data_IF_257530346588
#
_entry.id   IF_257530346588
#
_cell.length_a   1.000
_cell.length_b   1.000
_cell.length_c   1.000
_cell.angle_alpha   90.00
_cell.angle_beta   90.00
_cell.angle_gamma   90.00
#
_symmetry.space_group_name_H-M   'P 1'
#
loop_
_entity.id
_entity.type
_entity.pdbx_description
1 polymer ?
#
# COMPACT_ATOMS: atom_id res chain seq x y z
N UNK A 1 56.70 21.21 -71.89
CA UNK A 1 55.36 20.68 -70.97
C UNK A 1 55.19 20.91 -69.38
N UNK A 2 53.86 21.13 -69.14
CA UNK A 2 54.09 21.90 -67.44
C UNK A 2 53.87 20.69 -66.72
N UNK A 3 54.77 21.40 -65.23
CA UNK A 3 54.60 20.94 -64.26
C UNK A 3 53.28 20.82 -63.62
N UNK A 4 52.92 19.68 -62.53
CA UNK A 4 51.86 19.79 -61.59
C UNK A 4 52.14 20.59 -60.67
N UNK A 5 50.87 21.83 -60.80
CA UNK A 5 51.11 22.37 -59.38
C UNK A 5 49.93 22.27 -58.00
N UNK A 6 50.74 21.23 -57.09
CA UNK A 6 49.92 21.03 -56.30
C UNK A 6 49.60 21.99 -55.34
N UNK A 7 48.14 22.50 -55.21
CA UNK A 7 47.59 23.55 -54.37
C UNK A 7 47.61 22.94 -53.04
N UNK A 8 48.66 23.42 -52.15
CA UNK A 8 48.48 22.85 -50.51
C UNK A 8 47.50 24.21 -49.93
N UNK A 9 46.92 23.47 -49.28
CA UNK A 9 46.04 24.37 -48.52
C UNK A 9 46.31 25.67 -47.38
N UNK A 10 46.48 26.64 -47.63
CA UNK A 10 46.72 27.43 -46.73
C UNK A 10 46.39 26.95 -45.23
N UNK A 11 47.06 26.48 -44.22
CA UNK A 11 46.82 26.55 -42.76
C UNK A 11 46.76 27.95 -41.84
N UNK A 12 45.70 28.65 -42.09
CA UNK A 12 45.72 29.97 -40.88
C UNK A 12 46.38 29.24 -39.72
N UNK A 13 47.49 29.14 -39.07
CA UNK A 13 47.95 29.50 -38.22
C UNK A 13 47.37 30.93 -37.25
N UNK A 14 46.56 30.70 -36.43
CA UNK A 14 46.25 31.51 -35.56
C UNK A 14 47.74 32.09 -34.60
N UNK A 15 47.72 33.24 -34.10
CA UNK A 15 48.88 33.50 -32.84
C UNK A 15 48.52 33.56 -31.75
N UNK A 16 49.23 32.67 -31.55
CA UNK A 16 48.92 31.98 -30.15
C UNK A 16 49.20 33.04 -28.68
N UNK A 17 48.08 33.23 -28.90
CA UNK A 17 48.06 34.08 -27.05
C UNK A 17 48.46 33.46 -26.11
N UNK A 18 49.91 33.63 -25.27
CA UNK A 18 49.87 33.05 -24.45
C UNK A 18 49.01 33.50 -23.16
N UNK A 19 48.32 32.21 -22.90
CA UNK A 19 47.67 31.82 -21.88
C UNK A 19 48.66 32.21 -20.22
N UNK A 20 47.80 33.30 -20.06
CA UNK A 20 48.20 33.45 -18.62
C UNK A 20 47.16 33.83 -17.26
N UNK A 21 47.68 33.08 -16.24
CA UNK A 21 46.22 33.43 -14.84
C UNK A 21 46.87 35.16 -14.56
N UNK A 22 45.36 35.70 -13.95
CA UNK A 22 45.29 37.13 -13.44
C UNK A 22 45.15 37.18 -12.23
N UNK A 23 46.11 38.16 -11.78
CA UNK A 23 45.90 37.80 -10.09
C UNK A 23 45.72 40.02 -9.84
N UNK A 24 43.67 40.18 -9.50
CA UNK A 24 43.94 40.81 -8.89
C UNK A 24 44.19 41.27 -7.37
N UNK A 25 45.80 42.59 -7.35
CA UNK A 25 45.84 42.92 -5.71
C UNK A 25 44.29 43.55 -5.33
N UNK A 26 44.38 43.63 -4.00
CA UNK A 26 43.67 44.78 -2.49
C UNK A 26 43.86 46.06 -3.21
N UNK A 27 44.97 46.34 -4.16
CA UNK A 27 44.86 47.78 -3.75
C UNK A 27 44.34 48.24 -5.32
N UNK A 28 43.78 47.08 -6.36
CA UNK A 28 43.37 47.62 -7.59
C UNK A 28 44.51 47.22 -8.77
N UNK A 29 45.49 47.12 -8.58
CA UNK A 29 46.11 46.57 -9.51
C UNK A 29 45.94 44.89 -10.28
N UNK A 30 46.61 44.34 -11.43
CA UNK A 30 46.34 43.55 -12.27
C UNK A 30 47.68 43.11 -12.26
N UNK A 31 47.88 41.46 -11.84
CA UNK A 31 49.27 40.82 -11.98
C UNK A 31 49.44 40.02 -12.79
N UNK A 32 49.82 39.49 -14.22
CA UNK A 32 49.44 38.22 -15.35
C UNK A 32 50.61 37.28 -15.49
N UNK A 33 50.22 36.28 -15.19
CA UNK A 33 51.38 35.01 -15.17
C UNK A 33 51.20 34.14 -14.69
N UNK A 34 51.89 32.63 -15.17
CA UNK A 34 51.32 31.44 -14.79
C UNK A 34 51.38 31.27 -13.06
N UNK A 35 49.94 30.98 -12.56
CA UNK A 35 50.28 30.45 -10.99
C UNK A 35 51.15 29.19 -10.49
N UNK A 36 52.05 28.95 -10.08
CA UNK A 36 53.01 28.35 -9.62
C UNK A 36 52.76 27.19 -8.68
N UNK A 37 51.74 27.69 -7.98
CA UNK A 37 51.17 27.18 -6.42
C UNK A 37 49.97 26.22 -6.32
N UNK A 38 49.44 26.31 -7.75
CA UNK A 38 47.74 25.98 -7.28
C UNK A 38 47.03 24.92 -6.48
N UNK A 39 47.64 24.31 -5.83
CA UNK A 39 47.40 22.71 -5.34
C UNK A 39 47.36 23.16 -3.26
N UNK A 40 48.20 24.07 -3.29
CA UNK A 40 48.55 24.70 -1.86
C UNK A 40 47.15 24.45 -0.86
N UNK A 41 47.35 23.87 0.03
CA UNK A 41 46.05 24.35 1.52
C UNK A 41 47.00 23.72 2.32
N UNK A 42 46.76 24.67 3.50
CA UNK A 42 45.77 25.66 3.90
C UNK A 42 46.82 27.20 2.98
N UNK A 43 46.63 27.68 2.07
CA UNK A 43 47.15 28.57 1.42
C UNK A 43 47.56 29.66 1.71
N UNK A 44 48.94 30.37 1.69
CA UNK A 44 49.92 31.06 2.26
C UNK A 44 50.40 32.49 1.45
N UNK A 45 50.60 31.75 0.55
CA UNK A 45 50.79 32.83 -0.88
C UNK A 45 50.76 32.44 -2.23
N UNK A 46 50.24 33.07 -3.09
CA UNK A 46 50.40 33.19 -4.68
C UNK A 46 51.48 33.13 -5.29
N UNK A 47 52.25 32.33 -6.02
CA UNK A 47 53.24 31.94 -6.75
C UNK A 47 53.50 32.57 -8.17
N UNK A 48 52.84 33.62 -8.76
CA UNK A 48 53.05 33.73 -10.53
C UNK A 48 54.47 33.88 -10.88
N UNK A 49 54.64 33.15 -11.98
CA UNK A 49 55.32 33.68 -13.24
C UNK A 49 55.32 34.15 -13.98
N UNK A 50 55.41 35.77 -14.25
CA UNK A 50 55.17 36.94 -15.39
C UNK A 50 55.92 36.24 -16.65
N UNK A 51 54.99 36.80 -17.86
CA UNK A 51 55.39 36.56 -19.15
C UNK A 51 56.19 36.95 -19.56
N UNK A 52 57.26 38.26 -18.58
CA UNK A 52 58.51 38.25 -18.99
C UNK A 52 59.82 37.21 -18.21
N UNK A 53 58.81 36.25 -17.64
CA UNK A 53 59.74 35.12 -16.75
C UNK A 53 60.27 35.54 -15.59
N UNK A 54 59.41 36.62 -14.64
CA UNK A 54 59.54 37.04 -13.54
C UNK A 54 58.90 36.37 -12.48
N UNK A 55 59.05 35.93 -11.61
CA UNK A 55 58.67 35.44 -10.38
C UNK A 55 58.23 36.07 -9.63
N UNK A 56 57.08 36.32 -9.12
CA UNK A 56 56.54 37.23 -7.68
C UNK A 56 55.99 36.45 -7.09
N UNK A 57 55.76 36.74 -5.58
CA UNK A 57 55.01 35.96 -4.71
C UNK A 57 54.08 36.97 -3.83
N UNK A 58 52.78 37.06 -3.82
CA UNK A 58 51.88 37.75 -3.29
C UNK A 58 51.22 36.94 -1.88
N UNK A 59 51.70 38.00 -0.84
CA UNK A 59 50.63 37.24 0.56
C UNK A 59 49.04 37.11 0.62
N UNK A 60 48.59 36.09 1.07
CA UNK A 60 46.70 36.18 0.65
C UNK A 60 46.20 37.03 1.15
N UNK A 61 46.62 38.24 1.86
CA UNK A 61 46.06 39.64 2.33
C UNK A 61 45.57 39.92 1.29
N UNK A 62 47.00 40.24 0.47
CA UNK A 62 47.13 41.15 -0.75
C UNK A 62 46.66 40.65 -2.15
N UNK A 63 46.12 39.62 -2.21
CA UNK A 63 45.30 38.65 -3.27
C UNK A 63 43.46 38.53 -3.14
N UNK A 64 43.15 39.57 -3.90
CA UNK A 64 41.64 39.84 -3.99
C UNK A 64 40.82 38.82 -4.51
N UNK A 65 41.75 38.40 -5.43
CA UNK A 65 40.69 37.13 -6.27
C UNK A 65 42.08 36.80 -7.55
N UNK A 66 41.79 35.95 -7.40
CA UNK A 66 42.35 34.88 -9.01
C UNK A 66 42.01 34.29 -10.06
N UNK A 67 42.15 35.00 -11.33
CA UNK A 67 40.99 34.35 -12.28
C UNK A 67 42.05 33.45 -12.90
N UNK A 68 42.01 32.19 -13.51
CA UNK A 68 42.60 31.17 -13.81
C UNK A 68 42.48 31.40 -15.81
N UNK A 69 43.98 31.12 -16.25
CA UNK A 69 43.33 31.33 -17.69
C UNK A 69 43.20 30.20 -18.05
N UNK A 70 42.93 29.13 -17.74
CA UNK A 70 41.41 28.01 -17.91
C UNK A 70 40.14 28.16 -17.10
N UNK A 71 40.23 29.66 -16.66
CA UNK A 71 38.92 29.79 -15.62
C UNK A 71 37.61 29.45 -16.87
N UNK A 72 36.63 28.43 -17.08
CA UNK A 72 35.73 28.43 -18.17
C UNK A 72 34.93 29.94 -18.17
N UNK A 73 34.50 30.70 -17.26
CA UNK A 73 33.86 31.59 -17.18
C UNK A 73 34.69 32.75 -17.89
N UNK A 74 35.89 32.79 -17.54
CA UNK A 74 36.69 33.91 -18.78
C UNK A 74 36.59 33.71 -20.44
N UNK A 75 37.26 32.20 -20.38
CA UNK A 75 36.83 31.91 -21.38
C UNK A 75 35.67 31.87 -22.56
N UNK A 76 34.40 31.52 -21.53
CA UNK A 76 33.29 32.07 -22.29
C UNK A 76 32.78 33.54 -22.86
N UNK A 77 33.38 34.37 -22.15
CA UNK A 77 33.06 35.77 -22.39
C UNK A 77 34.01 36.02 -23.33
N UNK A 78 35.70 35.82 -23.71
CA UNK A 78 36.69 35.32 -24.90
C UNK A 78 35.73 35.33 -26.20
N UNK A 79 35.08 33.71 -25.89
CA UNK A 79 34.46 33.14 -26.93
C UNK A 79 33.10 33.73 -27.37
N UNK A 80 32.29 34.51 -26.83
CA UNK A 80 30.83 35.13 -27.00
C UNK A 80 31.04 36.08 -28.25
N UNK A 81 31.83 36.35 -28.28
CA UNK A 81 31.60 37.45 -30.00
C UNK A 81 32.25 37.31 -31.04
N UNK A 82 33.08 35.58 -30.96
CA UNK A 82 33.80 35.35 -32.22
C UNK A 82 32.24 34.45 -32.69
N UNK A 83 31.27 33.83 -31.96
CA UNK A 83 30.58 33.16 -32.30
C UNK A 83 29.33 33.84 -33.08
N UNK A 84 28.93 33.09 -34.40
CA UNK A 84 27.39 33.30 -35.17
C UNK A 84 26.73 33.89 -34.58
N UNK A 85 25.74 34.97 -34.87
CA UNK A 85 24.57 34.89 -33.97
C UNK A 85 23.23 34.36 -34.97
N UNK A 86 23.59 32.70 -35.18
CA UNK A 86 22.75 31.49 -35.74
C UNK A 86 22.54 30.62 -34.66
N UNK A 87 21.54 29.62 -35.12
CA UNK A 87 21.57 28.66 -34.57
C UNK A 87 22.62 27.62 -34.16
N UNK A 88 23.48 27.43 -35.06
CA UNK A 88 24.23 26.39 -35.67
C UNK A 88 25.72 27.06 -34.16
N UNK A 89 25.87 28.74 -34.30
CA UNK A 89 26.73 29.15 -33.46
C UNK A 89 26.22 29.22 -32.33
N UNK A 90 25.27 29.20 -31.76
CA UNK A 90 24.68 29.02 -30.56
C UNK A 90 25.14 27.09 -29.60
N UNK A 91 24.23 26.04 -30.84
CA UNK A 91 24.77 24.81 -30.76
C UNK A 91 26.23 24.76 -30.43
N UNK A 92 27.26 25.31 -30.94
CA UNK A 92 28.83 24.90 -30.93
C UNK A 92 28.73 25.44 -29.60
N UNK A 93 28.13 27.22 -28.84
CA UNK A 93 28.30 27.55 -27.79
C UNK A 93 28.09 26.83 -26.80
N UNK A 94 26.85 26.28 -26.92
CA UNK A 94 26.06 25.09 -26.10
C UNK A 94 27.09 23.85 -25.46
N UNK A 95 27.84 23.16 -26.75
CA UNK A 95 28.49 22.02 -26.72
C UNK A 95 29.37 22.36 -25.88
N UNK A 96 30.08 23.11 -26.24
CA UNK A 96 31.54 23.97 -25.15
C UNK A 96 31.04 24.00 -24.00
N UNK A 97 30.07 24.96 -23.36
CA UNK A 97 29.43 25.38 -22.17
C UNK A 97 29.31 23.62 -21.53
N UNK A 98 28.71 22.25 -22.27
CA UNK A 98 28.83 21.28 -21.68
C UNK A 98 30.01 20.68 -21.51
N UNK A 99 31.04 20.71 -22.06
CA UNK A 99 32.49 20.36 -21.69
C UNK A 99 32.82 21.08 -20.96
N UNK A 100 32.89 21.94 -20.04
CA UNK A 100 33.43 22.97 -19.46
C UNK A 100 32.91 23.09 -18.08
N UNK A 101 31.39 22.98 -18.03
CA UNK A 101 30.84 22.62 -17.03
C UNK A 101 30.33 23.66 -16.26
N UNK A 102 29.80 24.93 -17.67
CA UNK A 102 28.67 25.92 -17.30
C UNK A 102 27.40 25.25 -18.01
N UNK A 103 26.22 25.01 -16.91
CA UNK A 103 25.38 24.48 -17.29
C UNK A 103 24.25 25.60 -17.13
N UNK A 104 24.61 26.08 -17.08
CA UNK A 104 23.22 27.44 -16.81
C UNK A 104 23.42 28.41 -17.98
N UNK A 105 24.96 28.67 -18.37
CA UNK A 105 24.92 29.08 -20.03
C UNK A 105 24.39 28.18 -21.03
N UNK A 106 25.07 27.06 -21.07
CA UNK A 106 24.41 26.07 -21.87
C UNK A 106 22.82 26.08 -22.00
N UNK A 107 22.10 25.80 -20.83
CA UNK A 107 20.39 26.07 -21.10
C UNK A 107 20.35 27.65 -21.85
N UNK A 108 20.60 28.69 -21.78
CA UNK A 108 20.51 29.74 -22.12
C UNK A 108 20.82 29.49 -23.71
N UNK A 109 22.11 29.29 -24.22
CA UNK A 109 22.34 29.16 -25.67
C UNK A 109 21.44 28.48 -26.12
N UNK A 110 20.83 27.14 -25.65
CA UNK A 110 20.24 26.21 -26.11
C UNK A 110 18.76 26.46 -26.58
N UNK A 111 18.32 27.28 -25.27
CA UNK A 111 17.00 28.01 -25.83
C UNK A 111 16.90 28.97 -27.21
N UNK A 112 17.75 29.78 -27.05
CA UNK A 112 18.57 30.77 -28.19
C UNK A 112 18.55 29.84 -29.36
N UNK A 113 18.80 28.60 -29.36
CA UNK A 113 19.05 27.71 -30.80
C UNK A 113 17.70 27.25 -30.69
N UNK A 114 16.68 27.04 -29.70
CA UNK A 114 15.10 26.72 -30.30
C UNK A 114 14.51 27.54 -30.96
N UNK A 115 14.51 28.82 -30.24
CA UNK A 115 13.92 30.63 -30.59
C UNK A 115 14.18 30.40 -31.84
N UNK A 116 15.57 30.35 -32.64
CA UNK A 116 15.95 30.58 -33.87
C UNK A 116 15.44 29.84 -35.00
N UNK A 117 15.98 27.97 -34.17
CA UNK A 117 15.22 27.20 -35.40
C UNK A 117 14.41 26.14 -34.46
N UNK A 118 13.05 26.39 -34.56
CA UNK A 118 12.40 25.72 -33.68
C UNK A 118 12.29 24.16 -33.64
N UNK A 119 12.81 23.58 -34.73
CA UNK A 119 12.34 22.05 -34.96
C UNK A 119 14.02 21.25 -35.20
N UNK A 120 14.58 22.54 -34.07
CA UNK A 120 16.25 21.85 -33.88
C UNK A 120 16.16 20.72 -32.87
N UNK A 121 16.00 19.57 -33.61
CA UNK A 121 16.04 18.39 -32.46
C UNK A 121 16.96 18.24 -30.93
N UNK A 122 18.10 18.03 -31.49
CA UNK A 122 19.44 17.99 -30.52
C UNK A 122 18.70 18.95 -29.14
N UNK A 123 18.50 20.11 -29.37
CA UNK A 123 18.46 21.46 -28.38
C UNK A 123 16.95 21.31 -28.02
N UNK A 124 16.28 20.23 -28.23
CA UNK A 124 15.28 20.16 -28.11
C UNK A 124 15.25 18.88 -26.87
N UNK A 125 15.66 17.84 -27.30
CA UNK A 125 16.22 16.78 -26.13
C UNK A 125 17.09 17.52 -25.07
N UNK A 126 18.10 18.66 -25.48
CA UNK A 126 19.03 18.80 -24.47
C UNK A 126 18.18 19.66 -23.76
N UNK A 127 17.38 20.43 -23.66
CA UNK A 127 16.26 20.75 -22.73
C UNK A 127 15.18 19.98 -21.90
N UNK A 128 15.41 18.77 -22.52
CA UNK A 128 14.41 17.76 -21.78
C UNK A 128 13.02 17.61 -22.72
N UNK A 129 12.90 18.29 -23.61
CA UNK A 129 11.62 18.12 -24.61
C UNK A 129 11.64 16.70 -25.29
N UNK A 130 10.53 16.15 -25.58
CA UNK A 130 10.37 14.96 -25.74
C UNK A 130 9.00 15.54 -27.27
N UNK A 131 9.53 14.57 -28.41
CA UNK A 131 8.16 14.85 -29.18
C UNK A 131 7.05 13.95 -29.02
N UNK A 132 5.68 14.15 -28.52
CA UNK A 132 4.75 13.70 -27.71
C UNK A 132 3.55 14.15 -28.88
N UNK A 133 2.74 13.08 -29.86
CA UNK A 133 1.60 13.77 -30.04
C UNK A 133 1.86 14.24 -31.49
N UNK A 134 3.20 14.17 -32.07
CA UNK A 134 3.77 15.28 -32.95
C UNK A 134 3.92 17.07 -32.37
N UNK A 135 4.06 16.97 -31.41
CA UNK A 135 4.52 18.38 -30.49
C UNK A 135 5.68 18.33 -30.13
N UNK A 136 6.61 19.09 -29.56
CA UNK A 136 7.52 19.10 -28.67
C UNK A 136 6.92 19.90 -27.42
N UNK A 137 7.36 19.12 -26.34
CA UNK A 137 6.55 19.16 -25.13
C UNK A 137 7.42 18.72 -24.17
N UNK A 138 7.60 19.01 -23.19
CA UNK A 138 8.68 18.66 -21.82
C UNK A 138 7.38 17.49 -21.37
N UNK A 139 8.38 16.62 -20.75
CA UNK A 139 7.25 15.35 -19.92
C UNK A 139 6.81 15.70 -18.66
N UNK A 140 7.59 16.66 -18.02
CA UNK A 140 6.95 17.35 -16.86
C UNK A 140 5.17 17.90 -17.27
N UNK A 141 5.52 18.78 -18.46
CA UNK A 141 4.54 19.77 -18.41
C UNK A 141 2.93 19.17 -19.44
N UNK A 142 3.70 17.65 -19.98
CA UNK A 142 3.01 17.04 -20.65
C UNK A 142 1.97 16.00 -19.45
N UNK A 143 1.90 15.54 -18.18
CA UNK A 143 1.13 15.19 -17.29
C UNK A 143 0.32 16.43 -16.59
N UNK A 144 1.50 17.59 -16.19
CA UNK A 144 1.06 18.68 -15.40
C UNK A 144 -0.12 19.24 -15.97
N UNK A 145 -0.37 19.32 -17.47
CA UNK A 145 -1.00 19.84 -18.17
C UNK A 145 -2.51 19.00 -18.14
N UNK A 146 -2.37 17.68 -17.81
CA UNK A 146 -3.69 16.55 -18.06
C UNK A 146 -4.33 16.56 -16.18
N UNK A 147 -3.43 16.83 -15.58
CA UNK A 147 -4.33 17.16 -14.41
C UNK A 147 -3.59 16.48 -13.04
N UNK A 148 -2.34 15.68 -14.01
CA UNK A 148 -1.25 14.88 -13.03
C UNK A 148 -0.28 15.52 -12.03
N UNK A 149 -0.13 15.35 -10.81
CA UNK A 149 0.90 15.76 -10.03
C UNK A 149 1.98 14.79 -9.53
N UNK A 150 3.25 15.26 -9.51
CA UNK A 150 4.24 14.33 -8.72
C UNK A 150 4.28 13.99 -7.82
N UNK A 151 3.76 12.83 -7.41
CA UNK A 151 3.67 12.33 -6.00
C UNK A 151 4.95 11.23 -5.66
N UNK A 152 5.72 11.11 -4.84
CA UNK A 152 6.62 10.06 -4.22
C UNK A 152 7.14 9.15 -5.50
N UNK A 153 7.56 9.86 -6.06
CA UNK A 153 8.56 9.51 -7.81
C UNK A 153 7.68 9.00 -8.82
N UNK A 154 5.72 8.97 -8.56
CA UNK A 154 4.86 8.76 -9.67
C UNK A 154 4.00 9.90 -9.92
N UNK A 155 3.65 10.01 -11.43
CA UNK A 155 2.41 10.82 -11.93
C UNK A 155 0.65 10.31 -11.41
N UNK A 156 0.37 11.03 -10.42
CA UNK A 156 -0.50 10.79 -10.25
C UNK A 156 -1.73 11.63 -10.36
N UNK A 157 -2.70 11.42 -10.47
CA UNK A 157 -3.82 12.31 -10.28
C UNK A 157 -3.83 12.76 -8.65
N UNK A 158 -4.64 14.25 -8.57
CA UNK A 158 -4.70 14.97 -6.99
C UNK A 158 -5.57 14.37 -6.02
N UNK A 159 -6.97 13.57 -6.69
CA UNK A 159 -7.26 12.54 -6.02
C UNK A 159 -7.07 11.00 -5.67
N UNK A 160 -5.96 10.58 -6.47
CA UNK A 160 -5.45 9.26 -6.04
C UNK A 160 -4.16 9.58 -4.74
N UNK A 161 -3.09 10.79 -5.17
CA UNK A 161 -3.00 11.60 -3.71
C UNK A 161 -3.36 11.71 -2.90
N UNK A 162 -4.44 12.47 -2.49
CA UNK A 162 -4.95 12.66 -1.42
C UNK A 162 -5.46 11.06 -0.86
N UNK A 163 -5.93 10.28 -1.50
CA UNK A 163 -6.54 8.85 -1.04
C UNK A 163 -5.34 8.02 -0.59
N UNK A 164 -4.12 8.14 -1.01
CA UNK A 164 -2.53 7.42 -0.81
C UNK A 164 -2.86 8.17 0.89
N UNK A 165 -2.27 9.46 0.86
CA UNK A 165 -2.00 9.79 1.86
C UNK A 165 -2.99 9.77 2.97
N UNK A 166 -4.76 9.83 2.72
CA UNK A 166 -5.22 9.65 3.71
C UNK A 166 -5.15 7.90 4.23
N UNK A 167 -5.02 7.14 3.43
CA UNK A 167 -4.57 5.90 3.79
C UNK A 167 -3.26 5.50 4.58
N UNK A 168 -2.32 6.51 4.55
CA UNK A 168 -0.86 6.57 4.71
C UNK A 168 -0.90 7.24 6.54
N UNK A 169 -2.17 7.89 6.31
CA UNK A 169 -2.32 8.63 7.64
C UNK A 169 -3.08 7.37 8.57
N UNK A 170 -3.90 7.40 8.27
CA UNK A 170 -4.87 6.12 8.90
C UNK A 170 -4.17 4.63 9.33
N UNK A 171 -3.09 4.65 8.22
CA UNK A 171 -2.26 3.37 8.86
C UNK A 171 -1.24 3.97 10.25
N UNK A 172 -0.52 4.39 9.83
CA UNK A 172 0.15 5.62 10.35
C UNK A 172 -0.67 5.30 12.19
N UNK A 173 -1.75 6.04 12.17
CA UNK A 173 -2.97 5.72 13.61
C UNK A 173 -2.94 4.41 13.66
N UNK A 174 -3.43 3.36 12.78
CA UNK A 174 -3.73 2.33 12.98
C UNK A 174 -2.40 1.49 13.98
N UNK A 175 -0.82 1.64 13.65
CA UNK A 175 0.49 1.13 13.89
C UNK A 175 0.31 2.16 15.50
N UNK A 176 -0.03 3.06 15.71
CA UNK A 176 0.72 3.94 17.14
C UNK A 176 -0.77 3.19 17.75
N UNK A 177 -1.36 3.06 17.40
CA UNK A 177 -2.88 2.20 18.32
C UNK A 177 -2.38 0.84 18.54
N UNK A 178 -1.59 0.55 18.07
CA UNK A 178 -0.97 -1.48 18.14
C UNK A 178 -0.01 -0.92 19.00
N UNK A 179 0.60 -0.54 19.18
CA UNK A 179 1.51 -0.10 19.94
C UNK A 179 1.39 0.23 21.12
N UNK A 180 0.18 1.60 21.34
CA UNK A 180 -0.96 1.32 22.52
C UNK A 180 -1.09 -0.02 23.30
N UNK A 181 -1.73 -0.61 22.40
CA UNK A 181 -2.83 -1.85 23.13
C UNK A 181 -1.97 -2.84 23.21
N UNK A 182 -0.68 -2.93 22.41
CA UNK A 182 0.57 -4.31 22.77
C UNK A 182 1.07 -3.52 24.32
N UNK A 183 1.12 -2.42 24.78
CA UNK A 183 1.55 -1.90 25.63
C UNK A 183 0.73 -1.90 26.93
N UNK A 184 -0.64 -1.70 26.99
CA UNK A 184 -1.76 -1.85 28.27
C UNK A 184 -2.10 -3.23 28.24
N UNK A 185 -2.01 -4.15 27.03
CA UNK A 185 -2.13 -5.80 27.36
C UNK A 185 -1.04 -6.45 28.19
N UNK A 186 -0.01 -5.54 27.65
CA UNK A 186 1.32 -6.22 28.74
C UNK A 186 0.95 -5.83 30.07
N UNK A 187 0.04 -4.67 30.57
CA UNK A 187 0.27 -4.37 31.77
C UNK A 187 -0.58 -5.46 32.61
N UNK A 188 -1.60 -5.74 31.54
CA UNK A 188 -2.66 -6.43 32.34
C UNK A 188 -2.44 -7.94 32.70
N UNK A 189 -1.89 -8.61 31.24
CA UNK A 189 -1.10 -9.74 31.77
C UNK A 189 0.07 -10.01 32.30
N UNK A 190 1.00 -8.84 32.38
CA UNK A 190 2.05 -9.56 33.44
C UNK A 190 2.29 -9.46 34.74
N UNK A 191 0.33 -8.41 35.67
CA UNK A 191 0.22 -8.38 36.49
C UNK A 191 1.01 -7.80 37.45
N UNK A 192 1.81 -6.99 36.94
CA UNK A 192 2.80 -5.73 37.65
C UNK A 192 2.55 -4.59 38.33
N UNK A 193 1.31 -4.34 38.92
CA UNK A 193 0.45 -2.99 39.33
C UNK A 193 0.01 -2.39 38.50
N UNK A 194 -0.54 -2.48 37.20
CA UNK A 194 -0.87 -1.67 35.93
C UNK A 194 -1.44 -2.10 35.64
N UNK A 195 -2.60 -3.34 35.79
CA UNK A 195 -3.65 -3.75 35.48
C UNK A 195 -4.79 -2.89 35.23
N UNK A 196 -5.17 -2.63 36.23
CA UNK A 196 -6.33 -1.49 36.42
C UNK A 196 -6.19 -0.41 35.23
N UNK A 197 -5.08 0.25 35.17
CA UNK A 197 -4.83 1.30 34.05
C UNK A 197 -4.63 0.57 32.95
N UNK A 198 -4.38 -0.79 32.88
CA UNK A 198 -4.25 -0.76 31.08
C UNK A 198 -5.64 -1.07 30.72
N UNK A 199 -6.51 -1.97 31.69
CA UNK A 199 -7.91 -2.30 31.22
C UNK A 199 -8.70 -0.93 31.24
N UNK A 200 -8.64 0.14 31.64
CA UNK A 200 -9.06 1.48 31.83
C UNK A 200 -8.88 2.09 30.46
N UNK A 201 -7.74 2.56 30.33
CA UNK A 201 -7.32 2.94 29.28
C UNK A 201 -7.96 2.34 27.70
N UNK A 202 -7.65 0.80 27.60
CA UNK A 202 -8.60 -0.14 26.84
C UNK A 202 -9.93 0.17 26.66
N UNK A 203 -10.84 0.08 28.01
CA UNK A 203 -12.34 0.62 27.93
C UNK A 203 -12.75 2.02 27.83
N UNK A 204 -11.72 3.21 27.96
CA UNK A 204 -11.80 4.58 27.48
C UNK A 204 -11.70 4.33 25.82
N UNK A 205 -11.57 4.02 25.04
CA UNK A 205 -11.19 3.94 23.76
C UNK A 205 -12.36 4.74 23.01
N UNK A 206 -12.74 5.73 22.21
CA UNK A 206 -13.42 6.05 21.51
C UNK A 206 -13.09 6.28 20.03
N UNK A 207 -11.63 6.16 19.56
CA UNK A 207 -11.59 6.53 18.59
C UNK A 207 -11.59 5.41 17.22
N UNK A 208 -12.37 5.75 15.98
CA UNK A 208 -12.37 4.45 15.24
C UNK A 208 -11.07 3.89 14.49
N UNK A 209 -10.48 4.49 14.69
CA UNK A 209 -9.02 4.35 14.23
C UNK A 209 -8.68 3.13 15.42
N UNK A 210 -8.97 3.22 15.81
CA UNK A 210 -8.66 1.98 17.37
C UNK A 210 -9.23 0.84 16.86
N UNK A 211 -10.55 0.63 16.08
CA UNK A 211 -11.24 -0.38 15.50
C UNK A 211 -10.36 -1.74 15.07
N UNK A 212 -10.01 -1.83 13.67
CA UNK A 212 -8.83 -2.61 13.25
C UNK A 212 -7.36 -3.11 14.00
N UNK A 213 -7.03 -2.15 14.49
CA UNK A 213 -6.11 -2.97 16.09
C UNK A 213 -6.97 -4.16 16.98
N UNK A 214 -8.11 -3.16 17.44
CA UNK A 214 -8.69 -4.26 18.68
C UNK A 214 -9.74 -4.92 18.00
N UNK A 215 -9.91 -5.41 16.79
CA UNK A 215 -10.17 -6.48 15.70
C UNK A 215 -9.66 -7.70 15.76
N UNK A 216 -7.90 -7.44 15.62
CA UNK A 216 -6.91 -8.16 15.17
C UNK A 216 -6.63 -8.88 16.44
N UNK A 217 -6.71 -8.20 17.52
CA UNK A 217 -6.06 -8.81 18.56
C UNK A 217 -8.25 -9.53 19.43
N UNK A 218 -8.83 -9.36 19.09
CA UNK A 218 -9.67 -10.03 19.22
C UNK A 218 -9.72 -11.71 18.22
N UNK A 219 -9.51 -11.29 17.02
CA UNK A 219 -9.27 -12.40 16.11
C UNK A 219 -7.93 -13.30 16.61
N UNK A 220 -7.29 -13.09 17.58
CA UNK A 220 -6.44 -14.03 18.40
C UNK A 220 -7.21 -15.22 19.08
N UNK A 221 -7.14 -16.40 18.63
CA UNK A 221 -7.38 -17.30 19.06
C UNK A 221 -6.69 -17.74 20.69
N UNK A 222 -5.21 -17.44 20.90
CA UNK A 222 -4.59 -17.26 22.33
C UNK A 222 -5.01 -16.30 23.09
N UNK A 223 -6.19 -15.33 22.70
CA UNK A 223 -6.20 -14.44 23.79
C UNK A 223 -7.07 -14.14 24.81
N UNK A 224 -6.76 -14.07 26.08
CA UNK A 224 -7.69 -14.67 27.40
C UNK A 224 -8.83 -14.35 27.29
N UNK A 225 -10.10 -14.86 27.35
CA UNK A 225 -11.28 -14.83 27.53
C UNK A 225 -11.69 -13.19 28.54
N UNK A 226 -11.19 -13.05 29.18
CA UNK A 226 -11.05 -11.54 29.89
C UNK A 226 -11.06 -10.48 28.80
N UNK A 227 -10.19 -10.51 28.22
CA UNK A 227 -9.60 -10.01 27.54
C UNK A 227 -10.64 -9.13 26.24
N UNK A 228 -10.74 -10.53 25.87
CA UNK A 228 -11.90 -10.84 24.52
C UNK A 228 -13.12 -10.20 24.91
N UNK A 229 -13.49 -9.84 25.94
CA UNK A 229 -15.12 -9.37 26.40
C UNK A 229 -14.86 -7.69 26.30
N UNK A 230 -13.40 -7.11 27.18
CA UNK A 230 -13.15 -6.04 27.09
C UNK A 230 -12.93 -5.43 25.71
N UNK A 231 -12.60 -6.30 24.82
CA UNK A 231 -12.62 -5.68 23.16
C UNK A 231 -13.80 -5.23 22.82
N UNK A 232 -14.73 -6.66 22.92
CA UNK A 232 -15.63 -6.82 22.18
C UNK A 232 -16.81 -5.43 23.27
N UNK A 233 -16.16 -5.10 24.37
CA UNK A 233 -17.52 -3.80 24.66
C UNK A 233 -17.02 -2.53 24.10
N UNK A 234 -15.66 -2.18 23.95
CA UNK A 234 -15.21 -1.09 23.04
C UNK A 234 -15.57 -0.97 22.20
N UNK A 235 -15.76 -2.36 21.16
CA UNK A 235 -16.04 -2.18 19.34
C UNK A 235 -17.35 -2.38 19.51
N UNK A 236 -18.31 -3.20 20.63
CA UNK A 236 -19.63 -2.74 20.37
C UNK A 236 -20.10 -1.21 20.92
N UNK A 237 -19.28 -0.65 21.37
CA UNK A 237 -19.63 0.90 21.80
C UNK A 237 -19.20 1.84 20.44
N UNK A 238 -18.17 1.60 19.79
CA UNK A 238 -17.78 2.37 18.63
C UNK A 238 -18.71 1.99 17.38
N UNK A 239 -19.57 0.75 17.47
CA UNK A 239 -20.68 0.58 16.32
C UNK A 239 -20.03 0.56 14.93
N UNK A 240 -18.89 0.10 14.55
CA UNK A 240 -17.90 0.14 13.57
C UNK A 240 -18.66 -1.06 12.77
N UNK A 241 -19.46 -0.80 11.65
CA UNK A 241 -19.95 -2.23 10.51
C UNK A 241 -18.70 -2.84 10.33
N UNK A 242 -17.24 -2.77 10.51
CA UNK A 242 -16.32 -3.43 10.02
C UNK A 242 -16.25 -4.70 11.00
N UNK A 243 -17.06 -4.41 12.56
CA UNK A 243 -16.59 -5.17 13.34
C UNK A 243 -17.77 -6.69 13.26
N UNK A 244 -18.45 -6.38 12.55
CA UNK A 244 -19.69 -7.31 11.99
C UNK A 244 -18.90 -8.80 11.53
N UNK A 245 -18.42 -9.00 10.89
CA UNK A 245 -17.44 -9.93 10.17
C UNK A 245 -16.62 -10.92 11.79
N UNK A 246 -16.14 -10.66 12.26
CA UNK A 246 -15.42 -10.72 13.38
C UNK A 246 -16.25 -11.28 14.84
N UNK A 247 -17.50 -10.86 14.67
CA UNK A 247 -17.99 -10.59 15.93
C UNK A 247 -18.85 -12.15 15.14
N UNK A 248 -19.30 -12.17 14.36
CA UNK A 248 -19.91 -13.59 13.41
C UNK A 248 -18.96 -14.46 13.65
N UNK A 249 -17.94 -14.55 13.30
CA UNK A 249 -17.19 -15.49 13.26
C UNK A 249 -16.60 -16.02 14.70
N UNK A 250 -16.74 -14.85 15.97
CA UNK A 250 -16.55 -15.35 17.89
C UNK A 250 -17.75 -16.61 17.56
N UNK A 251 -19.03 -15.45 17.55
CA UNK A 251 -20.24 -16.40 17.82
C UNK A 251 -20.62 -17.63 17.01
N UNK A 252 -19.77 -18.04 16.36
CA UNK A 252 -19.86 -19.34 15.59
C UNK A 252 -18.39 -20.31 16.40
N UNK A 253 -17.49 -20.05 16.10
CA UNK A 253 -16.70 -20.48 16.39
C UNK A 253 -15.87 -20.63 18.06
N UNK A 254 -16.06 -19.63 18.52
CA UNK A 254 -15.45 -19.09 20.10
C UNK A 254 -15.74 -20.13 21.15
N UNK A 255 -14.99 -20.93 21.33
CA UNK A 255 -14.96 -21.81 23.06
C UNK A 255 -15.40 -21.07 23.56
N UNK A 256 -15.41 -20.15 24.30
CA UNK A 256 -15.62 -19.22 25.98
C UNK A 256 -17.53 -19.27 25.08
N UNK A 257 -18.25 -19.37 26.51
CA UNK A 257 -19.74 -19.24 25.99
C UNK A 257 -20.38 -17.64 26.04
N UNK A 258 -19.56 -16.72 27.38
CA UNK A 258 -19.65 -15.58 27.54
C UNK A 258 -19.26 -14.58 26.27
N UNK A 259 -18.01 -14.93 25.47
CA UNK A 259 -17.61 -14.34 24.33
C UNK A 259 -18.67 -14.30 23.06
N UNK A 260 -18.97 -15.56 22.91
CA UNK A 260 -20.31 -15.43 21.91
C UNK A 260 -21.32 -14.78 22.65
N UNK A 261 -21.82 -14.63 23.46
CA UNK A 261 -22.98 -14.15 23.58
C UNK A 261 -22.81 -12.28 23.67
N UNK A 262 -21.61 -12.20 24.31
CA UNK A 262 -21.26 -10.86 24.50
C UNK A 262 -21.40 -10.07 22.48
N UNK A 263 -20.38 -10.90 21.62
CA UNK A 263 -20.15 -10.29 20.18
C UNK A 263 -21.38 -10.66 19.80
N UNK A 264 -22.66 -11.81 20.10
CA UNK A 264 -24.17 -11.79 19.61
C UNK A 264 -25.01 -10.45 20.01
N UNK A 265 -24.97 -10.44 21.63
CA UNK A 265 -25.58 -9.16 21.92
C UNK A 265 -25.06 -7.57 20.76
N UNK A 266 -23.88 -7.74 21.00
CA UNK A 266 -23.26 -6.30 20.05
C UNK A 266 -24.03 -6.48 18.38
N UNK A 267 -24.30 -7.72 18.29
CA UNK A 267 -24.75 -7.61 16.30
C UNK A 267 -25.95 -7.16 16.83
N UNK A 268 -26.64 -7.58 17.92
CA UNK A 268 -28.24 -7.59 18.11
C UNK A 268 -28.44 -5.91 18.09
N UNK A 269 -27.79 -4.98 19.08
CA UNK A 269 -27.79 -3.65 19.65
C UNK A 269 -27.12 -3.30 18.26
N UNK A 270 -26.29 -3.37 16.97
CA UNK A 270 -25.88 -3.08 15.88
C UNK A 270 -27.38 -3.40 15.18
N UNK A 271 -27.96 -3.83 15.29
CA UNK A 271 -29.07 -4.40 14.22
C UNK A 271 -28.30 -4.63 12.92
N UNK A 272 -27.66 -5.28 12.35
CA UNK A 272 -26.84 -5.57 11.35
C UNK A 272 -27.23 -6.46 10.81
N UNK A 273 -28.14 -6.20 10.02
CA UNK A 273 -28.59 -7.29 8.71
C UNK A 273 -28.14 -7.86 8.04
N UNK A 274 -26.52 -7.41 7.86
CA UNK A 274 -25.32 -7.90 7.46
C UNK A 274 -24.98 -9.65 7.99
N UNK A 275 -25.04 -9.45 9.21
CA UNK A 275 -24.84 -9.98 10.16
C UNK A 275 -25.26 -11.35 9.52
N UNK A 276 -26.82 -11.60 9.45
CA UNK A 276 -27.28 -13.03 9.25
C UNK A 276 -27.41 -13.24 7.74
N UNK A 277 -26.52 -12.55 6.47
CA UNK A 277 -26.09 -12.96 5.77
C UNK A 277 -24.64 -13.97 5.61
N UNK A 278 -23.79 -13.98 7.02
CA UNK A 278 -22.97 -14.35 7.43
C UNK A 278 -23.67 -15.89 7.96
N UNK A 279 -24.48 -15.84 8.66
CA UNK A 279 -24.96 -16.98 9.43
C UNK A 279 -25.68 -17.92 8.60
N UNK A 280 -26.22 -17.56 7.61
CA UNK A 280 -27.12 -18.59 6.70
C UNK A 280 -26.11 -19.55 5.82
N UNK A 281 -25.22 -19.03 5.94
CA UNK A 281 -24.29 -20.84 4.75
C UNK A 281 -23.65 -21.25 6.01
N UNK A 282 -23.99 -21.54 7.05
CA UNK A 282 -23.33 -22.04 8.36
C UNK A 282 -24.76 -22.83 8.89
N UNK A 283 -25.69 -23.20 8.44
CA UNK A 283 -27.17 -23.33 9.08
C UNK A 283 -26.54 -25.20 8.26
N UNK A 284 -25.85 -25.32 7.19
CA UNK A 284 -25.03 -27.07 6.30
C UNK A 284 -24.02 -26.79 6.55
N UNK A 285 -23.37 -26.47 7.98
CA UNK A 285 -22.03 -27.16 8.69
C UNK A 285 -22.02 -28.16 9.16
N UNK A 286 -20.86 -28.58 8.87
CA UNK A 286 -20.13 -30.22 9.35
C UNK A 286 -20.81 -30.55 10.36
N UNK A 287 -20.15 -29.04 11.29
CA UNK A 287 -20.92 -29.56 13.11
C UNK A 287 -21.81 -29.04 13.47
N UNK A 288 -22.74 -30.01 13.55
CA UNK A 288 -24.09 -29.79 14.45
C UNK A 288 -24.09 -28.58 15.63
N UNK A 289 -23.15 -28.42 15.84
CA UNK A 289 -23.00 -27.10 16.94
C UNK A 289 -22.90 -25.86 16.40
N UNK A 290 -22.29 -25.38 15.16
CA UNK A 290 -22.52 -24.61 14.44
C UNK A 290 -23.67 -24.12 13.48
N UNK A 291 -23.92 -25.37 13.14
CA UNK A 291 -25.29 -24.91 13.09
C UNK A 291 -26.68 -24.28 13.83
N UNK A 292 -26.65 -24.95 15.34
CA UNK A 292 -27.42 -24.53 15.63
C UNK A 292 -26.85 -23.35 16.64
N UNK A 293 -25.33 -22.85 16.85
CA UNK A 293 -25.17 -21.55 16.88
C UNK A 293 -25.94 -20.53 15.85
N UNK A 294 -25.55 -20.26 14.60
CA UNK A 294 -25.79 -20.39 13.18
C UNK A 294 -27.62 -19.79 13.63
N UNK A 295 -28.47 -20.39 13.76
CA UNK A 295 -29.57 -20.47 14.07
C UNK A 295 -30.41 -19.92 15.34
N UNK A 296 -29.94 -19.89 16.46
CA UNK A 296 -29.69 -19.06 17.72
C UNK A 296 -29.02 -17.60 17.47
N UNK A 297 -28.08 -17.14 16.64
CA UNK A 297 -27.53 -16.07 16.10
C UNK A 297 -28.84 -15.21 15.37
N UNK A 298 -28.75 -16.25 14.10
CA UNK A 298 -30.53 -15.60 13.41
C UNK A 298 -31.92 -15.52 14.12
N UNK A 299 -32.01 -16.31 15.10
CA UNK A 299 -33.23 -16.13 15.90
C UNK A 299 -33.32 -14.87 16.80
N UNK A 300 -31.99 -14.15 17.19
CA UNK A 300 -32.19 -13.10 17.64
C UNK A 300 -31.76 -12.05 17.15
N UNK A 301 -31.39 -11.95 16.04
CA UNK A 301 -31.40 -10.96 15.05
C UNK A 301 -32.67 -10.84 14.29
N UNK A 302 -33.56 -11.46 14.21
CA UNK A 302 -34.77 -11.66 13.82
C UNK A 302 -35.10 -11.36 12.37
N UNK A 303 -34.43 -11.82 11.38
CA UNK A 303 -34.51 -11.69 10.00
C UNK A 303 -35.22 -12.01 9.22
N UNK A 304 -36.16 -12.13 8.79
CA UNK A 304 -37.38 -13.00 8.31
C UNK A 304 -36.50 -13.63 6.84
N UNK A 305 -35.61 -12.63 5.94
CA UNK A 305 -34.85 -13.18 4.78
C UNK A 305 -34.03 -14.77 5.20
N UNK A 306 -33.98 -15.09 6.49
CA UNK A 306 -33.27 -16.42 6.59
C UNK A 306 -34.51 -17.54 6.54
N UNK A 307 -35.61 -17.26 6.80
CA UNK A 307 -36.78 -18.62 7.05
C UNK A 307 -36.80 -19.51 6.31
N UNK A 308 -36.27 -19.57 4.79
CA UNK A 308 -36.29 -20.72 3.83
C UNK A 308 -34.61 -21.27 4.46
N UNK A 309 -34.10 -20.81 4.67
CA UNK A 309 -32.68 -21.37 5.07
C UNK A 309 -32.52 -22.07 6.02
N UNK A 310 -33.37 -21.36 7.19
CA UNK A 310 -33.68 -22.53 8.47
C UNK A 310 -34.51 -23.56 8.56
N UNK A 311 -35.76 -23.20 7.31
CA UNK A 311 -36.51 -24.55 7.19
C UNK A 311 -36.19 -26.15 6.98
N UNK A 312 -35.15 -25.48 6.12
CA UNK A 312 -33.93 -26.63 5.25
C UNK A 312 -33.08 -27.06 6.51
N UNK A 313 -32.46 -26.77 7.63
CA UNK A 313 -31.71 -26.75 8.56
C UNK A 313 -32.50 -27.09 9.86
N UNK A 314 -33.94 -27.02 9.68
CA UNK A 314 -34.27 -27.85 10.90
C UNK A 314 -34.15 -29.30 11.16
N UNK A 315 -33.89 -30.30 10.55
CA UNK A 315 -33.19 -31.24 10.40
C UNK A 315 -31.41 -31.12 9.64
N UNK A 316 -30.39 -31.94 10.18
CA UNK A 316 -29.22 -32.24 9.38
C UNK A 316 -28.67 -33.24 9.60
N UNK A 317 -27.70 -34.10 8.40
CA UNK A 317 -26.70 -35.46 8.76
C UNK A 317 -25.61 -35.11 8.75
N UNK A 318 -25.17 -35.53 9.97
CA UNK A 318 -23.12 -35.50 10.47
C UNK A 318 -22.88 -37.10 9.96
N UNK A 319 -21.90 -36.74 9.60
CA UNK A 319 -21.27 -38.32 9.68
C UNK A 319 -19.62 -38.08 10.63
N UNK A 320 -20.13 -39.28 11.60
CA UNK A 320 -19.11 -39.08 12.53
C UNK A 320 -17.89 -40.62 12.33
N UNK A 321 -17.24 -40.19 12.32
CA UNK A 321 -16.16 -41.59 12.41
C UNK A 321 -15.85 -41.91 13.55
N UNK A 322 -16.66 -43.08 14.35
CA UNK A 322 -15.94 -44.09 15.49
C UNK A 322 -14.49 -44.48 15.14
N UNK A 323 -13.44 -44.68 16.28
CA UNK A 323 -12.69 -44.96 16.12
C UNK A 323 -12.78 -47.30 16.34
N UNK A 324 -12.29 -48.14 14.73
CA UNK A 324 -12.96 -49.05 15.60
C UNK A 324 -12.49 -49.88 16.71
N UNK A 325 -13.17 -50.35 17.39
CA UNK A 325 -13.06 -51.03 18.92
C UNK A 325 -11.77 -52.06 18.36
N UNK A 326 -10.43 -51.32 18.84
CA UNK A 326 -9.29 -52.19 18.91
C UNK A 326 -8.93 -53.50 18.53
N UNK A 327 -8.45 -53.14 17.27
CA UNK A 327 -8.16 -54.94 16.62
C UNK A 327 -7.96 -55.86 17.42
N UNK A 328 -8.92 -56.72 17.62
CA UNK A 328 -8.91 -58.10 18.26
C UNK A 328 -7.65 -58.84 17.04
N UNK A 329 -6.68 -58.76 17.12
CA UNK A 329 -5.59 -59.81 16.62
C UNK A 329 -6.25 -61.11 16.56
N UNK A 330 -7.29 -61.52 15.75
CA UNK A 330 -7.82 -63.43 15.78
C UNK A 330 -6.88 -63.91 14.68
N UNK A 331 -6.13 -65.12 14.83
CA UNK A 331 -5.60 -66.40 14.12
C UNK A 331 -6.76 -66.84 13.45
N UNK A 332 -7.30 -66.66 12.57
CA UNK A 332 -7.94 -67.62 11.65
C UNK A 332 -7.33 -68.76 11.22
N UNK A 333 -7.97 -70.27 11.12
CA UNK A 333 -7.22 -71.28 10.47
C UNK A 333 -8.66 -71.50 10.06
N UNK A 334 -8.12 -71.80 8.52
CA UNK A 334 -8.69 -72.58 7.64
C UNK A 334 -8.91 -74.24 7.57
N UNK A 335 -9.97 -74.90 7.01
CA UNK A 335 -9.42 -76.27 7.13
C UNK A 335 -8.76 -77.04 6.38
N UNK A 336 -7.59 -76.15 5.27
CA UNK A 336 -6.85 -76.77 4.55
C UNK A 336 -5.48 -76.10 5.45
N UNK A 337 -5.44 -75.64 6.39
CA UNK A 337 -4.20 -75.73 7.47
C UNK A 337 -3.48 -73.79 6.99
N UNK A 338 -4.47 -73.28 6.47
CA UNK A 338 -3.79 -72.00 5.86
C UNK A 338 -4.16 -71.37 7.24
N UNK A 339 -3.28 -70.94 7.86
CA UNK A 339 -3.24 -69.95 9.65
C UNK A 339 -2.81 -68.04 9.09
N UNK A 340 -3.95 -67.52 8.86
CA UNK A 340 -3.55 -66.06 8.78
C UNK A 340 -4.29 -64.88 10.01
N UNK A 341 -3.44 -64.58 10.14
CA UNK A 341 -3.39 -63.26 11.34
C UNK A 341 -4.65 -62.21 10.41
N UNK A 342 -5.81 -62.11 11.13
CA UNK A 342 -6.72 -61.11 10.32
C UNK A 342 -6.58 -59.99 11.52
N UNK A 343 -6.43 -58.84 11.03
CA UNK A 343 -6.81 -57.64 11.90
C UNK A 343 -8.15 -57.38 11.31
N UNK A 344 -8.83 -57.13 11.93
CA UNK A 344 -10.61 -56.85 11.84
C UNK A 344 -10.58 -55.53 12.95
N UNK A 345 -10.76 -54.58 12.09
CA UNK A 345 -11.53 -53.20 13.50
C UNK A 345 -11.50 -51.59 12.48
N UNK A 346 -10.91 -51.25 11.29
CA UNK A 346 -11.27 -50.53 10.80
C UNK A 346 -11.92 -48.95 11.17
N UNK A 347 -12.07 -48.19 11.36
CA UNK A 347 -12.67 -46.43 11.62
C UNK A 347 -13.85 -46.78 10.88
N UNK A 348 -15.31 -46.72 11.57
CA UNK A 348 -16.70 -47.11 10.81
C UNK A 348 -17.10 -45.30 10.90
N UNK A 349 -17.94 -45.29 10.15
CA UNK A 349 -18.66 -43.95 9.45
C UNK A 349 -19.67 -44.27 10.16
N UNK A 350 -20.96 -43.42 10.97
CA UNK A 350 -21.94 -43.29 11.21
C UNK A 350 -22.30 -41.73 10.72
N UNK A 351 -23.97 -42.34 10.15
CA UNK A 351 -24.62 -41.10 9.79
C UNK A 351 -25.27 -40.73 11.04
N UNK A 352 -25.67 -39.73 11.41
CA UNK A 352 -26.59 -39.60 12.33
C UNK A 352 -27.61 -38.36 11.79
N UNK A 353 -29.07 -38.37 11.78
CA UNK A 353 -29.68 -37.32 11.52
C UNK A 353 -29.68 -36.58 13.24
N UNK A 354 -29.60 -35.08 13.12
CA UNK A 354 -29.78 -34.13 13.88
C UNK A 354 -30.95 -33.41 14.08
N UNK A 355 -31.59 -33.31 15.39
CA UNK A 355 -32.69 -32.03 15.14
C UNK A 355 -32.59 -30.67 15.96
N UNK A 356 -32.71 -29.92 15.18
CA UNK A 356 -32.09 -28.62 15.94
C UNK A 356 -32.80 -27.34 16.13
N UNK A 357 -32.43 -27.68 17.53
CA UNK A 357 -33.54 -26.90 18.11
C UNK A 357 -33.08 -25.46 18.16
N UNK A 358 -32.19 -24.71 18.16
CA UNK A 358 -32.39 -23.68 17.96
C UNK A 358 -32.29 -23.03 16.73
N UNK A 359 -32.57 -23.95 15.93
CA UNK A 359 -32.98 -23.81 14.32
C UNK A 359 -34.59 -23.37 14.68
N UNK A 360 -34.86 -23.82 14.95
CA UNK A 360 -36.73 -24.24 15.49
C UNK A 360 -36.92 -23.29 16.51
N UNK A 361 -36.22 -23.00 17.29
CA UNK A 361 -36.41 -21.79 18.05
C UNK A 361 -36.46 -20.53 17.34
N UNK A 362 -35.56 -20.27 16.27
CA UNK A 362 -35.50 -19.45 15.24
C UNK A 362 -36.55 -18.98 14.23
N UNK A 363 -37.45 -19.92 14.12
CA UNK A 363 -38.36 -20.41 13.25
C UNK A 363 -39.80 -19.40 13.81
N UNK A 364 -39.64 -19.97 15.23
CA UNK A 364 -40.67 -19.38 15.88
C UNK A 364 -40.60 -18.19 16.49
N UNK A 365 -39.19 -17.75 16.67
CA UNK A 365 -39.13 -16.41 17.01
C UNK A 365 -39.70 -15.47 16.21
N UNK A 366 -39.19 -16.15 14.60
CA UNK A 366 -39.38 -15.01 13.68
C UNK A 366 -40.87 -15.14 13.15
N UNK A 367 -41.41 -16.28 13.33
CA UNK A 367 -42.54 -16.22 12.84
C UNK A 367 -43.62 -16.52 14.30
N UNK A 368 -43.97 -15.71 15.07
CA UNK A 368 -45.01 -16.31 16.20
C UNK A 368 -46.40 -16.39 16.01
N UNK A 369 -46.68 -17.85 16.75
CA UNK A 369 -47.74 -18.46 16.67
C UNK A 369 -48.21 -19.44 15.19
N UNK A 370 -46.46 -19.85 15.09
CA UNK A 370 -46.36 -21.27 14.34
C UNK A 370 -45.29 -22.09 14.73
N UNK A 371 -45.47 -23.37 14.34
CA UNK A 371 -44.94 -24.09 15.08
C UNK A 371 -44.89 -25.47 14.74
N UNK A 372 -44.58 -25.64 13.45
CA UNK A 372 -44.65 -27.27 12.81
C UNK A 372 -44.25 -28.77 13.12
N UNK A 373 -43.04 -27.74 14.60
CA UNK A 373 -41.80 -28.83 15.20
C UNK A 373 -40.64 -29.29 13.88
N UNK A 374 -40.02 -30.47 13.53
CA UNK A 374 -39.25 -30.97 12.73
C UNK A 374 -39.51 -30.70 11.65
N UNK A 375 -41.29 -30.88 11.46
CA UNK A 375 -42.08 -31.70 10.34
C UNK A 375 -41.51 -30.14 8.89
N UNK A 376 -40.51 -30.64 8.64
CA UNK A 376 -40.22 -29.42 7.28
C UNK A 376 -41.02 -28.99 6.06
N UNK A 377 -41.72 -30.21 5.37
CA UNK A 377 -42.74 -29.73 4.65
C UNK A 377 -44.07 -28.95 5.15
N UNK A 378 -44.51 -29.28 6.05
CA UNK A 378 -45.65 -28.39 6.65
C UNK A 378 -45.39 -26.80 6.92
N UNK A 379 -43.91 -26.69 7.40
CA UNK A 379 -43.16 -25.22 7.54
C UNK A 379 -42.94 -24.96 5.78
N UNK A 380 -42.60 -25.93 4.95
CA UNK A 380 -42.31 -25.10 3.63
C UNK A 380 -43.92 -24.57 2.75
N UNK A 381 -44.81 -25.77 2.95
CA UNK A 381 -46.29 -25.35 2.98
C UNK A 381 -46.98 -24.29 3.24
N UNK A 382 -46.65 -24.02 4.43
CA UNK A 382 -46.77 -22.77 5.30
C UNK A 382 -46.55 -21.18 4.50
N UNK A 383 -45.32 -21.56 4.44
CA UNK A 383 -44.41 -20.39 3.79
C UNK A 383 -44.72 -20.18 2.64
N UNK A 384 -44.89 -20.97 1.65
CA UNK A 384 -45.40 -20.69 0.15
C UNK A 384 -47.03 -20.09 0.59
N UNK A 385 -47.75 -20.77 1.09
CA UNK A 385 -48.64 -20.15 1.09
C UNK A 385 -48.93 -18.19 1.54
N UNK A 386 -48.01 -18.29 2.64
CA UNK A 386 -48.24 -17.20 3.28
C UNK A 386 -47.74 -16.54 2.28
N UNK A 387 -46.58 -16.65 1.32
CA UNK A 387 -46.16 -15.35 0.14
C UNK A 387 -46.35 -15.71 -0.90
N UNK A 388 -47.16 -17.08 -1.45
CA UNK A 388 -48.08 -16.86 -2.63
C UNK A 388 -48.77 -15.39 -2.93
N UNK A 389 -48.90 -14.69 -3.89
CA UNK A 389 -49.67 -13.60 -3.94
C UNK A 389 -50.81 -14.18 -4.11
N UNK A 390 -51.89 -14.18 -3.06
CA UNK A 390 -53.25 -14.38 -4.01
C UNK A 390 -53.53 -13.41 -5.10
N UNK A 391 -54.21 -14.79 -6.06
CA UNK A 391 -54.94 -14.79 -7.53
C UNK A 391 -55.28 -13.17 -7.64
N UNK A 392 -54.07 -12.75 -8.49
CA UNK A 392 -54.56 -11.59 -9.41
C UNK A 392 -55.86 -12.11 -10.14
N UNK A 393 -57.06 -12.09 -10.04
CA UNK A 393 -57.96 -12.61 -11.00
C UNK A 393 -57.75 -12.26 -12.22
N UNK A 394 -57.68 -12.93 -13.10
CA UNK A 394 -56.99 -12.43 -14.31
C UNK A 394 -58.48 -12.87 -15.32
N UNK A 395 -59.69 -12.45 -14.53
CA UNK A 395 -61.01 -12.26 -15.23
C UNK A 395 -61.18 -10.77 -15.74
N UNK A 396 -60.32 -11.08 -17.22
CA UNK A 396 -60.62 -9.99 -18.23
C UNK A 396 -61.36 -10.64 -18.77
N UNK A 397 -63.01 -9.51 -19.06
CA UNK A 397 -63.98 -9.61 -19.74
C UNK A 397 -64.81 -10.60 -20.16
N UNK A 398 -65.85 -11.02 -19.77
CA UNK A 398 -66.96 -11.08 -21.36
C UNK A 398 -67.82 -9.93 -20.59
#
# INVERSE_FOLDING_TARGET
MPYRLILIPLLMVLPGVVRADVIHLTTGGEVRGELLNPKESPRKSYEILTLDGIRMTFGKRQVQRVVRSQDPEALYEEYLPQMPASAEGNWKMAEWCLKTGLLGKRTTHLETVVRLDPDHEPARRALGYQMINGKWQKRTEYWENRGYIRHKGDWKLPQEVARDEANEAREAEEIEWRKRLKMWRSWILKQRGKQGEGAQNISNIRELSAVQPLLDLLDDDQEPPQLKLLYISVLAELKSPVSTGIFAKRVLHDSEARVRDACLSALEKHGSTVAVDIFIPHLTDKNNMVVNRAGLAIGRLKDARATVPLIEALTTEHKYVIPGQGGNIGASFDKNGGGGLSTGGGPKVIRRVMQNRAVLNALSTIHSGVNYQFDKEKWRHWYEHKNTPQQLSLRRTE
#
